data_IF_884339834110
#
_entry.id   IF_884339834110
#
_cell.length_a   1.000
_cell.length_b   1.000
_cell.length_c   1.000
_cell.angle_alpha   90.00
_cell.angle_beta   90.00
_cell.angle_gamma   90.00
#
_symmetry.space_group_name_H-M   'P 1'
#
loop_
_entity.id
_entity.type
_entity.pdbx_description
1 polymer ?
#
# COMPACT_ATOMS: atom_id res chain seq x y z
N UNK A 1 10.16 7.63 -24.83
CA UNK A 1 9.94 6.81 -23.50
C UNK A 1 10.37 6.91 -22.23
N UNK A 2 11.52 6.85 -22.09
CA UNK A 2 12.06 7.56 -20.01
C UNK A 2 11.00 8.39 -19.53
N UNK A 3 10.97 9.57 -20.62
CA UNK A 3 10.21 10.63 -20.11
C UNK A 3 9.01 10.39 -19.57
N UNK A 4 8.37 9.70 -19.98
CA UNK A 4 7.11 9.03 -20.23
C UNK A 4 6.46 8.15 -19.02
N UNK A 5 7.13 7.90 -19.00
CA UNK A 5 7.52 6.95 -17.45
C UNK A 5 7.79 7.44 -16.43
N UNK A 6 8.74 8.30 -16.25
CA UNK A 6 9.17 9.12 -15.90
C UNK A 6 7.86 10.09 -14.87
N UNK A 7 6.85 10.66 -15.70
CA UNK A 7 5.53 10.79 -15.77
C UNK A 7 4.33 9.92 -15.09
N UNK A 8 4.59 9.07 -15.53
CA UNK A 8 3.68 7.55 -14.84
C UNK A 8 4.14 7.39 -13.77
N UNK A 9 5.84 7.50 -13.02
CA UNK A 9 6.08 7.02 -11.92
C UNK A 9 5.78 8.35 -10.68
N UNK A 10 5.75 8.91 -11.06
CA UNK A 10 5.34 10.54 -10.61
C UNK A 10 4.05 10.25 -9.67
N UNK A 11 3.23 10.10 -11.00
CA UNK A 11 1.96 10.24 -10.62
C UNK A 11 1.24 8.41 -9.69
N UNK A 12 2.05 7.83 -10.21
CA UNK A 12 2.07 6.17 -8.86
C UNK A 12 2.48 6.70 -7.83
N UNK A 13 3.74 7.34 -7.53
CA UNK A 13 4.24 7.92 -6.44
C UNK A 13 3.41 8.66 -5.62
N UNK A 14 2.53 9.71 -6.29
CA UNK A 14 1.50 10.31 -5.48
C UNK A 14 0.71 9.85 -4.56
N UNK A 15 -0.11 8.53 -5.05
CA UNK A 15 -0.58 7.61 -4.44
C UNK A 15 -0.06 7.13 -3.67
N UNK A 16 0.77 6.20 -4.15
CA UNK A 16 1.64 5.48 -3.27
C UNK A 16 2.25 6.02 -1.67
N UNK A 17 2.69 6.71 -1.68
CA UNK A 17 2.93 7.43 -0.87
C UNK A 17 1.94 7.67 0.61
N UNK A 18 0.98 8.24 0.18
CA UNK A 18 -0.52 8.22 1.55
C UNK A 18 -1.08 6.58 1.64
N UNK A 19 -1.12 6.48 0.34
CA UNK A 19 -1.29 5.14 0.58
C UNK A 19 -0.25 4.07 1.63
N UNK A 20 1.09 4.02 1.58
CA UNK A 20 1.91 3.09 2.00
C UNK A 20 2.15 3.75 3.33
N UNK A 21 1.64 5.01 3.95
CA UNK A 21 1.90 5.76 5.16
C UNK A 21 0.32 5.02 5.66
N UNK A 22 -0.87 5.41 4.73
CA UNK A 22 -2.09 4.88 5.58
C UNK A 22 -1.95 3.42 6.25
N UNK A 23 -1.85 2.45 5.40
CA UNK A 23 -1.22 1.22 5.60
C UNK A 23 -0.53 1.26 6.77
N UNK A 24 0.29 1.35 7.13
CA UNK A 24 1.30 1.49 8.26
C UNK A 24 0.96 1.69 9.73
N UNK A 25 -0.11 3.00 9.22
CA UNK A 25 -0.92 3.41 10.30
C UNK A 25 -2.02 2.44 10.64
N UNK A 26 -2.89 1.70 9.73
CA UNK A 26 -3.74 0.66 9.92
C UNK A 26 -2.87 -0.77 10.39
N UNK A 27 -2.01 -0.85 10.39
CA UNK A 27 -1.21 -1.87 10.12
C UNK A 27 -0.79 -2.45 11.65
N UNK A 28 -0.31 -0.91 12.20
CA UNK A 28 0.40 -0.57 13.63
C UNK A 28 -1.24 -0.90 14.42
N UNK A 29 -1.85 -0.31 14.16
CA UNK A 29 -3.49 -0.15 14.52
C UNK A 29 -4.09 -1.77 14.78
N UNK A 30 -4.12 -2.75 13.70
CA UNK A 30 -4.74 -3.98 13.40
C UNK A 30 -4.06 -4.64 13.90
N UNK A 31 -2.90 -5.17 13.85
CA UNK A 31 -2.14 -6.38 14.07
C UNK A 31 -2.45 -6.53 15.50
N UNK A 32 -2.38 -5.60 16.97
CA UNK A 32 -2.29 -6.18 18.00
C UNK A 32 -3.64 -6.20 18.43
N UNK A 33 -4.76 -5.79 17.48
CA UNK A 33 -6.19 -6.51 17.90
C UNK A 33 -6.58 -8.01 18.15
N UNK A 34 -5.40 -8.70 17.45
CA UNK A 34 -5.19 -10.24 17.83
C UNK A 34 -5.34 -10.63 19.26
N UNK A 35 -5.08 -9.89 20.07
CA UNK A 35 -4.34 -9.80 21.73
C UNK A 35 -5.49 -9.07 22.46
N UNK A 36 -5.63 -8.21 21.58
CA UNK A 36 -6.42 -6.59 22.86
C UNK A 36 -8.22 -7.07 22.26
N UNK A 37 -8.71 -7.56 21.15
CA UNK A 37 -9.93 -7.81 20.66
C UNK A 37 -10.21 -8.48 19.58
N UNK A 38 -10.26 -9.74 19.58
CA UNK A 38 -10.34 -10.51 18.50
C UNK A 38 -11.62 -10.48 17.66
N UNK A 39 -12.82 -9.93 18.37
CA UNK A 39 -13.87 -9.70 17.51
C UNK A 39 -13.79 -8.61 16.60
N UNK A 40 -12.98 -7.29 16.93
CA UNK A 40 -12.54 -6.27 16.34
C UNK A 40 -11.52 -6.92 14.77
N UNK A 41 -10.29 -7.63 15.41
CA UNK A 41 -9.55 -8.28 14.34
C UNK A 41 -10.47 -9.12 13.29
N UNK A 42 -11.42 -9.61 13.62
CA UNK A 42 -12.33 -10.55 12.48
C UNK A 42 -13.03 -9.84 11.72
N UNK A 43 -13.75 -8.33 12.50
CA UNK A 43 -14.51 -7.54 11.71
C UNK A 43 -13.92 -7.00 10.74
N UNK A 44 -12.35 -6.33 11.47
CA UNK A 44 -12.01 -5.43 10.32
C UNK A 44 -10.88 -6.18 8.97
N UNK A 45 -10.65 -7.54 9.69
CA UNK A 45 -9.90 -7.85 8.85
C UNK A 45 -9.87 -8.33 7.46
N UNK A 46 -11.38 -8.48 6.18
CA UNK A 46 -11.56 -7.92 5.14
C UNK A 46 -11.31 -6.83 5.04
N UNK A 47 -11.33 -5.65 5.53
CA UNK A 47 -11.16 -3.80 5.21
C UNK A 47 -9.19 -3.96 5.03
N UNK A 48 -8.81 -4.79 6.12
CA UNK A 48 -7.17 -4.77 6.07
C UNK A 48 -6.66 -5.49 5.26
N UNK A 49 -7.23 -6.71 4.35
CA UNK A 49 -6.84 -7.41 3.33
C UNK A 49 -7.06 -6.67 2.16
N UNK A 50 -8.09 -6.13 1.83
CA UNK A 50 -7.91 -5.14 1.02
C UNK A 50 -7.24 -3.95 0.64
N UNK A 51 -6.61 -2.90 1.74
CA UNK A 51 -5.62 -2.31 1.74
C UNK A 51 -4.25 -3.05 1.03
N UNK A 52 -3.69 -3.72 2.04
CA UNK A 52 -2.48 -4.90 1.62
C UNK A 52 -2.86 -5.34 -0.06
N UNK A 53 -4.40 -5.60 -0.64
CA UNK A 53 -4.45 -5.76 -1.91
C UNK A 53 -4.03 -4.29 -2.73
N UNK A 54 -4.46 -3.20 -2.47
CA UNK A 54 -4.35 -2.24 -2.99
C UNK A 54 -3.02 -1.47 -2.60
N UNK A 55 -2.07 -1.21 -1.38
CA UNK A 55 -0.76 -1.17 -1.30
C UNK A 55 0.36 -2.13 -2.40
N UNK A 56 -0.14 -3.72 -2.39
CA UNK A 56 0.61 -4.08 -3.34
C UNK A 56 0.39 -3.76 -4.50
N UNK A 57 -0.80 -3.82 -5.31
CA UNK A 57 -0.93 -3.19 -6.74
C UNK A 57 -0.11 -2.05 -7.01
N UNK A 58 -0.48 -1.07 -6.39
CA UNK A 58 0.42 0.30 -6.37
C UNK A 58 1.55 0.06 -6.27
N UNK A 59 2.36 -0.07 -5.24
CA UNK A 59 3.38 -0.24 -4.63
C UNK A 59 4.31 -1.48 -5.97
N UNK A 60 3.67 -2.57 -5.99
CA UNK A 60 4.54 -3.49 -6.86
C UNK A 60 5.36 -2.82 -7.97
N UNK A 61 4.29 -1.64 -9.07
CA UNK A 61 5.16 -0.92 -10.17
C UNK A 61 5.61 0.32 -10.37
N UNK A 62 5.12 0.77 -8.66
CA UNK A 62 6.27 2.18 -8.32
C UNK A 62 7.76 1.14 -8.34
N UNK A 63 7.52 0.21 -7.73
CA UNK A 63 9.07 -0.52 -8.06
C UNK A 63 9.51 -1.05 -8.58
N UNK A 64 9.13 -1.43 -9.56
CA UNK A 64 9.41 -1.77 -11.24
C UNK A 64 9.45 -1.34 -11.94
N UNK A 65 9.17 0.29 -12.24
CA UNK A 65 9.03 0.74 -13.27
C UNK A 65 10.70 1.87 -13.17
N UNK A 66 11.14 2.19 -11.83
CA UNK A 66 12.52 2.95 -12.02
C UNK A 66 13.50 1.81 -12.77
N UNK A 67 13.23 0.53 -12.75
CA UNK A 67 14.20 -0.81 -13.00
C UNK A 67 14.59 -0.76 -14.58
N UNK A 68 13.01 0.12 -15.23
CA UNK A 68 13.48 0.49 -17.01
C UNK A 68 13.64 1.76 -17.26
N UNK A 69 13.48 2.34 -16.31
CA UNK A 69 13.99 3.97 -16.72
C UNK A 69 15.33 4.08 -16.82
N UNK A 70 16.30 3.31 -15.86
CA UNK A 70 17.82 3.52 -16.19
C UNK A 70 18.42 2.64 -16.68
#
# INVERSE_FOLDING_TARGET
>A
MKFFLSIVLILLNVINIPLSMLFMKVQAWYLPMWKKDKIIYFAFAPFYWILVALTFIVGYPCEQIPQYIH
#
